data_IF_618713462174
#
_entry.id   IF_618713462174
#
_cell.length_a   1.000
_cell.length_b   1.000
_cell.length_c   1.000
_cell.angle_alpha   90.00
_cell.angle_beta   90.00
_cell.angle_gamma   90.00
#
_symmetry.space_group_name_H-M   'P 1'
#
loop_
_entity.id
_entity.type
_entity.pdbx_description
1 polymer ?
#
# COMPACT_ATOMS: atom_id res chain seq x y z
N UNK A 1 2.30 -28.30 11.81
CA UNK A 1 2.03 -27.76 11.05
C UNK A 1 2.90 -26.58 11.51
N UNK A 2 3.46 -26.10 9.90
CA UNK A 2 4.39 -24.67 9.64
C UNK A 2 3.65 -23.74 10.57
N UNK A 3 4.38 -22.85 11.35
CA UNK A 3 3.75 -21.89 12.06
C UNK A 3 2.80 -20.82 11.26
N UNK A 4 1.80 -20.13 10.85
CA UNK A 4 1.44 -19.06 10.30
C UNK A 4 2.35 -18.00 10.57
N UNK A 5 3.20 -17.69 9.52
CA UNK A 5 3.48 -15.88 9.79
C UNK A 5 2.96 -15.05 8.82
N UNK A 6 2.14 -13.86 9.60
CA UNK A 6 1.20 -12.84 8.81
C UNK A 6 2.43 -11.45 8.95
N UNK A 7 2.60 -10.94 7.63
CA UNK A 7 2.80 -10.10 7.64
C UNK A 7 2.23 -8.64 6.79
N UNK A 8 2.12 -7.88 7.95
CA UNK A 8 1.17 -6.57 7.76
C UNK A 8 1.93 -5.83 6.64
N UNK A 9 1.71 -5.11 5.86
CA UNK A 9 2.24 -4.38 5.09
C UNK A 9 1.32 -3.06 4.88
N UNK A 10 1.47 -1.73 5.75
CA UNK A 10 1.45 -0.44 5.58
C UNK A 10 2.13 0.73 4.34
N UNK A 11 1.01 0.49 3.67
CA UNK A 11 1.66 1.24 2.28
C UNK A 11 1.10 2.67 2.74
N UNK A 12 1.82 3.48 3.12
CA UNK A 12 1.50 4.89 3.19
C UNK A 12 1.71 5.71 2.24
N UNK A 13 0.87 7.10 1.58
CA UNK A 13 0.79 7.85 0.30
C UNK A 13 1.74 9.15 1.05
N UNK A 14 2.96 9.59 0.52
CA UNK A 14 3.09 11.29 1.33
C UNK A 14 1.91 12.13 1.43
N UNK A 15 2.51 12.71 2.65
CA UNK A 15 1.89 14.06 2.85
C UNK A 15 1.46 15.03 1.39
N UNK A 16 0.54 15.75 1.72
CA UNK A 16 0.52 17.00 0.47
C UNK A 16 2.07 17.64 0.34
N UNK A 17 2.40 17.76 -0.83
CA UNK A 17 3.47 18.41 -1.28
C UNK A 17 2.93 19.53 -2.10
N UNK A 18 3.89 20.29 -2.38
CA UNK A 18 3.92 21.45 -3.42
C UNK A 18 3.59 20.92 -4.69
N UNK A 19 3.54 20.22 -5.39
CA UNK A 19 3.64 19.78 -6.76
C UNK A 19 1.97 19.14 -5.99
N UNK A 20 1.15 18.71 -5.34
CA UNK A 20 -0.39 18.55 -5.04
C UNK A 20 -1.19 19.92 -5.28
N UNK A 21 0.05 20.94 -4.69
CA UNK A 21 -1.28 22.33 -4.38
C UNK A 21 -1.16 23.07 -6.10
N UNK A 22 0.26 22.34 -7.15
CA UNK A 22 0.32 23.00 -8.53
C UNK A 22 0.17 21.84 -9.17
N UNK A 23 -1.21 21.37 -9.33
CA UNK A 23 -1.85 20.47 -10.11
C UNK A 23 -1.98 21.04 -11.69
N UNK A 24 -1.54 21.75 -11.85
CA UNK A 24 -1.63 21.99 -13.69
C UNK A 24 0.10 22.08 -14.25
N UNK A 25 1.34 21.35 -13.48
CA UNK A 25 2.37 20.92 -13.85
C UNK A 25 2.70 19.86 -13.36
N UNK A 26 3.57 18.79 -14.14
CA UNK A 26 3.56 17.26 -14.03
C UNK A 26 4.57 17.15 -12.70
N UNK A 27 4.15 16.20 -11.58
CA UNK A 27 5.16 16.88 -10.42
C UNK A 27 6.30 15.21 -10.83
N UNK A 28 5.64 14.23 -11.19
CA UNK A 28 6.35 12.86 -11.40
C UNK A 28 7.91 12.69 -10.47
N UNK A 29 8.87 12.50 -10.69
CA UNK A 29 9.68 12.52 -9.45
C UNK A 29 10.74 13.38 -9.18
N UNK A 30 10.26 14.50 -9.51
CA UNK A 30 10.78 15.90 -8.48
C UNK A 30 11.10 15.59 -7.71
N UNK A 31 12.42 15.89 -7.07
CA UNK A 31 13.05 16.37 -5.72
C UNK A 31 13.23 17.89 -5.20
N UNK A 32 12.39 18.61 -6.11
CA UNK A 32 11.79 19.77 -5.46
C UNK A 32 10.39 19.94 -4.87
N UNK A 33 10.17 18.81 -5.34
CA UNK A 33 8.23 18.56 -4.80
C UNK A 33 8.77 18.58 -3.62
N UNK A 34 8.49 19.05 -2.47
CA UNK A 34 8.78 19.33 -0.94
C UNK A 34 7.44 18.88 -0.64
N UNK A 35 7.11 18.67 0.84
CA UNK A 35 6.16 18.63 1.73
C UNK A 35 5.62 20.13 1.60
N UNK A 36 4.19 20.36 1.90
CA UNK A 36 3.56 21.77 2.10
C UNK A 36 3.67 21.56 3.95
N UNK A 37 3.29 23.03 4.72
CA UNK A 37 2.66 22.63 6.58
C UNK A 37 1.79 22.07 6.42
N UNK A 38 1.09 21.74 5.60
CA UNK A 38 -0.52 20.80 5.66
C UNK A 38 0.55 19.35 5.68
N UNK A 39 1.29 19.09 4.55
CA UNK A 39 1.93 17.81 4.47
C UNK A 39 2.83 17.51 5.95
N UNK A 40 3.11 18.36 5.84
CA UNK A 40 4.19 17.83 7.72
C UNK A 40 3.20 17.87 8.68
N UNK A 41 2.50 18.21 8.90
CA UNK A 41 1.16 18.51 9.28
C UNK A 41 0.14 17.08 9.66
N UNK A 42 -0.15 16.56 8.36
CA UNK A 42 -0.27 15.09 7.88
C UNK A 42 0.42 14.06 8.53
N UNK A 43 1.66 14.28 8.04
CA UNK A 43 2.85 13.23 8.64
C UNK A 43 2.98 12.99 10.33
N UNK A 44 2.65 14.18 10.57
CA UNK A 44 2.47 14.33 12.05
C UNK A 44 1.10 13.13 12.52
N UNK A 45 0.34 13.83 12.35
CA UNK A 45 -1.08 13.50 12.21
C UNK A 45 -1.22 11.69 12.33
N UNK A 46 -0.51 11.18 11.18
CA UNK A 46 -0.49 9.92 10.86
C UNK A 46 0.64 9.18 11.91
N UNK A 47 1.34 9.78 12.56
CA UNK A 47 2.60 9.22 13.74
C UNK A 47 1.66 9.43 14.84
N UNK A 48 1.22 9.93 15.82
CA UNK A 48 0.31 10.29 16.49
C UNK A 48 -0.72 9.24 16.15
N UNK A 49 -1.28 9.15 15.20
CA UNK A 49 -2.29 7.96 15.43
C UNK A 49 -2.25 6.76 15.69
N UNK A 50 -0.89 6.18 15.13
CA UNK A 50 0.08 5.21 14.85
C UNK A 50 0.20 5.07 16.50
N UNK A 51 0.68 5.90 17.18
CA UNK A 51 1.70 5.62 18.31
C UNK A 51 0.08 5.57 19.39
N UNK A 52 -0.80 6.43 19.64
CA UNK A 52 -1.46 6.81 20.45
C UNK A 52 -2.86 6.02 20.40
N UNK A 53 -3.43 5.28 19.40
CA UNK A 53 -4.67 4.58 19.07
C UNK A 53 -4.54 3.59 18.48
N UNK A 54 -3.71 3.24 17.84
CA UNK A 54 -3.14 1.67 17.07
C UNK A 54 -1.76 1.39 17.97
N UNK A 55 -1.31 1.97 18.64
CA UNK A 55 -0.11 1.04 19.55
C UNK A 55 0.70 0.38 19.16
N UNK A 56 0.95 0.61 17.47
CA UNK A 56 1.99 -0.21 16.41
C UNK A 56 3.18 0.31 17.08
N UNK A 57 3.82 -1.17 16.59
CA UNK A 57 5.22 -1.30 16.28
C UNK A 57 5.69 -1.39 15.07
N UNK A 58 6.67 -1.02 14.46
CA UNK A 58 7.13 -1.98 13.16
C UNK A 58 8.49 -2.35 13.25
N UNK A 59 8.54 -3.88 12.20
CA UNK A 59 9.57 -4.12 12.74
C UNK A 59 10.67 -3.99 11.48
N UNK A 60 10.14 -3.08 10.26
CA UNK A 60 11.17 -2.41 9.44
C UNK A 60 9.97 -0.93 8.75
N UNK A 61 10.69 -0.01 8.20
CA UNK A 61 10.46 1.46 7.59
C UNK A 61 11.04 1.40 6.40
N UNK A 62 10.44 1.19 5.94
CA UNK A 62 10.96 1.49 3.97
C UNK A 62 10.02 2.98 3.75
N UNK A 63 11.47 3.85 2.91
CA UNK A 63 10.62 5.14 1.95
C UNK A 63 11.45 5.03 0.83
N UNK A 64 10.43 5.85 -0.08
CA UNK A 64 10.89 6.42 -1.26
C UNK A 64 11.75 7.57 -1.15
N UNK A 65 13.06 6.93 -2.32
CA UNK A 65 14.10 8.91 -1.73
C UNK A 65 13.30 9.75 -2.42
N UNK A 66 12.24 9.91 -2.85
CA UNK A 66 11.56 11.33 -3.49
C UNK A 66 11.70 12.18 -1.80
N UNK A 67 11.97 13.48 -2.07
CA UNK A 67 12.13 14.01 -0.47
C UNK A 67 10.82 14.51 0.26
N UNK A 68 9.48 14.34 -0.54
CA UNK A 68 8.24 14.34 0.06
C UNK A 68 7.41 12.86 0.45
N UNK A 69 8.37 11.86 0.04
CA UNK A 69 7.69 10.37 1.02
C UNK A 69 8.56 10.46 2.31
N UNK A 70 9.97 10.60 1.50
CA UNK A 70 11.06 9.95 2.92
C UNK A 70 10.56 11.15 4.01
N UNK A 71 10.65 12.67 3.86
CA UNK A 71 10.09 13.33 4.50
C UNK A 71 8.77 13.05 5.22
N UNK A 72 7.63 13.09 4.64
CA UNK A 72 6.70 12.22 5.47
C UNK A 72 7.00 11.00 6.34
N UNK A 73 7.91 9.81 6.25
CA UNK A 73 8.66 8.92 6.75
C UNK A 73 9.25 9.61 7.70
N UNK A 74 9.78 10.39 7.66
CA UNK A 74 11.06 11.02 8.89
C UNK A 74 10.17 11.45 9.89
N UNK A 75 9.32 12.10 9.76
CA UNK A 75 8.23 13.05 10.60
C UNK A 75 7.20 11.89 11.45
N UNK A 76 6.72 10.92 10.60
CA UNK A 76 5.89 9.59 11.24
C UNK A 76 7.06 9.20 11.90
N UNK A 77 8.00 9.28 11.70
CA UNK A 77 8.82 7.81 12.41
C UNK A 77 9.08 8.60 13.63
N UNK A 78 9.25 10.11 13.79
CA UNK A 78 9.49 11.01 15.04
C UNK A 78 8.67 11.12 16.28
N UNK A 79 7.34 10.73 15.42
CA UNK A 79 6.45 10.57 16.54
C UNK A 79 6.34 9.22 17.32
N UNK A 80 6.96 8.23 16.51
CA UNK A 80 7.02 6.75 16.98
C UNK A 80 8.06 6.55 17.74
N UNK A 81 8.41 7.56 17.83
CA UNK A 81 9.76 7.16 18.15
C UNK A 81 10.72 6.46 17.71
N UNK A 82 10.79 6.23 16.53
CA UNK A 82 11.79 5.45 15.59
C UNK A 82 13.00 6.29 15.16
N UNK A 83 13.99 5.56 15.55
CA UNK A 83 15.60 6.70 14.80
C UNK A 83 15.34 7.03 13.32
N UNK A 84 15.66 7.79 12.81
CA UNK A 84 15.65 8.38 10.99
C UNK A 84 16.74 7.18 10.32
N UNK A 85 17.50 7.07 10.98
CA UNK A 85 18.59 6.35 10.76
C UNK A 85 17.96 4.75 10.22
N UNK A 86 17.03 4.38 11.17
CA UNK A 86 16.15 3.31 10.80
C UNK A 86 15.67 3.14 9.76
N UNK A 87 15.80 3.93 9.16
CA UNK A 87 14.28 4.44 7.80
C UNK A 87 15.41 4.09 6.47
N UNK A 88 14.67 2.65 5.90
CA UNK A 88 15.61 2.04 4.75
C UNK A 88 14.74 3.40 3.55
N UNK A 89 16.51 3.14 2.51
CA UNK A 89 15.39 4.48 1.31
C UNK A 89 15.69 3.36 0.08
N UNK A 90 14.37 3.25 -0.94
CA UNK A 90 14.05 2.25 -1.79
C UNK A 90 13.53 2.76 -2.95
N UNK A 91 14.49 2.90 -3.75
CA UNK A 91 14.12 3.62 -4.91
C UNK A 91 12.47 2.98 -5.75
N UNK A 92 12.67 1.47 -5.76
CA UNK A 92 11.32 1.12 -6.13
C UNK A 92 10.60 1.79 -5.15
N UNK A 93 10.08 2.64 -4.79
CA UNK A 93 9.07 3.12 -3.95
C UNK A 93 8.56 4.20 -5.01
N UNK A 94 9.15 4.90 -5.30
CA UNK A 94 9.19 6.17 -6.30
C UNK A 94 8.54 5.94 -6.89
N UNK A 95 7.53 7.44 -7.39
CA UNK A 95 6.81 7.35 -8.27
C UNK A 95 6.53 7.03 -9.39
N UNK A 96 5.91 7.32 -10.16
CA UNK A 96 5.72 6.94 -11.44
C UNK A 96 6.98 8.01 -12.53
N UNK A 97 7.68 7.85 -13.17
CA UNK A 97 8.55 8.73 -14.06
C UNK A 97 7.63 9.27 -15.08
N UNK A 98 7.29 10.40 -15.68
CA UNK A 98 6.74 11.21 -16.67
C UNK A 98 7.73 11.48 -17.41
N UNK A 99 9.44 11.25 -17.46
CA UNK A 99 10.35 11.41 -18.52
C UNK A 99 10.17 12.92 -18.76
N UNK A 100 10.44 13.05 -19.84
CA UNK A 100 10.31 14.54 -20.35
C UNK A 100 9.33 15.34 -19.99
N UNK A 101 8.20 14.81 -19.64
CA UNK A 101 6.85 15.63 -19.39
C UNK A 101 6.81 16.15 -17.95
N UNK A 102 7.84 15.95 -17.13
CA UNK A 102 7.95 16.24 -15.42
C UNK A 102 8.48 17.74 -15.79
N UNK A 103 7.77 18.96 -15.09
CA UNK A 103 8.15 19.98 -14.73
C UNK A 103 7.36 21.01 -16.06
N UNK A 104 6.41 20.01 -17.02
CA UNK A 104 5.69 20.40 -17.82
C UNK A 104 4.56 21.03 -17.48
N UNK A 105 3.65 21.96 -18.10
CA UNK A 105 2.18 22.29 -17.97
C UNK A 105 1.61 21.15 -18.42
N UNK A 106 0.39 20.46 -17.64
CA UNK A 106 -0.21 19.14 -17.66
C UNK A 106 -1.47 19.50 -19.40
N UNK A 107 -1.39 20.84 -19.27
CA UNK A 107 -2.55 20.94 -20.69
C UNK A 107 -1.61 20.72 -21.97
N UNK A 108 -0.32 21.19 -22.02
CA UNK A 108 0.47 20.48 -23.16
C UNK A 108 0.90 19.48 -23.54
N UNK A 109 0.88 18.78 -22.15
CA UNK A 109 1.10 17.10 -22.51
C UNK A 109 0.11 15.84 -22.53
N UNK A 110 -0.75 16.71 -21.73
CA UNK A 110 -2.25 15.18 -21.80
C UNK A 110 -2.73 15.59 -22.76
N UNK A 111 -2.94 16.60 -24.01
CA UNK A 111 -3.76 17.00 -24.78
C UNK A 111 -4.72 16.04 -24.70
N UNK A 112 -5.99 16.88 -25.44
CA UNK A 112 -7.21 16.15 -25.84
C UNK A 112 -6.70 14.30 -26.50
N UNK A 113 -5.82 14.22 -27.63
CA UNK A 113 -6.01 13.32 -28.60
C UNK A 113 -4.98 12.25 -27.37
N UNK A 114 -4.27 12.61 -26.75
CA UNK A 114 -3.23 11.90 -25.72
C UNK A 114 -3.95 11.18 -24.65
N UNK A 115 -5.03 11.80 -24.53
CA UNK A 115 -5.80 11.52 -23.12
C UNK A 115 -7.17 10.44 -23.90
N UNK A 116 -7.68 10.58 -25.38
CA UNK A 116 -8.09 9.72 -25.80
C UNK A 116 -7.74 8.27 -26.04
N UNK A 117 -5.96 8.57 -26.38
CA UNK A 117 -5.20 7.36 -26.55
C UNK A 117 -5.10 6.39 -25.81
N UNK A 118 -4.91 6.86 -24.38
CA UNK A 118 -4.14 6.15 -23.09
C UNK A 118 -4.81 5.30 -22.91
N UNK A 119 -6.36 4.89 -22.77
CA UNK A 119 -6.74 3.88 -22.38
C UNK A 119 -6.39 2.94 -22.93
N UNK A 120 -6.93 2.78 -24.42
CA UNK A 120 -6.49 1.60 -25.35
C UNK A 120 -4.70 1.14 -25.26
N UNK A 121 -3.79 1.78 -24.45
CA UNK A 121 -2.22 1.79 -24.77
C UNK A 121 -2.27 1.10 -22.95
N UNK A 122 -2.81 1.49 -21.96
CA UNK A 122 -2.60 0.60 -20.63
C UNK A 122 -2.63 -0.50 -20.41
N UNK A 123 -2.01 -0.90 -20.30
CA UNK A 123 -1.02 -0.56 -18.93
C UNK A 123 0.49 -0.27 -19.70
N UNK A 124 0.66 -0.13 -20.72
CA UNK A 124 1.92 -0.16 -21.64
C UNK A 124 2.49 1.39 -21.95
N UNK A 125 0.89 2.42 -22.09
CA UNK A 125 1.74 3.86 -22.29
C UNK A 125 2.39 4.51 -21.21
N UNK A 126 3.76 5.05 -22.49
CA UNK A 126 4.56 5.71 -21.32
C UNK A 126 4.86 7.25 -22.32
N UNK A 127 4.99 8.08 -21.04
CA UNK A 127 5.37 9.55 -21.48
C UNK A 127 6.95 9.27 -22.30
N UNK A 128 7.62 10.31 -23.28
CA UNK A 128 8.66 10.03 -22.99
C UNK A 128 9.75 9.93 -22.65
N UNK A 129 10.84 8.96 -22.52
CA UNK A 129 11.99 8.73 -21.70
C UNK A 129 10.80 8.10 -19.76
N UNK A 130 9.56 8.10 -19.90
CA UNK A 130 9.13 7.95 -18.62
C UNK A 130 8.52 6.37 -18.23
N UNK A 131 7.60 6.24 -17.56
CA UNK A 131 7.59 4.80 -17.12
C UNK A 131 6.06 4.50 -17.74
N UNK A 132 5.74 3.29 -17.69
CA UNK A 132 4.64 2.65 -17.68
C UNK A 132 3.96 2.05 -16.71
N UNK A 133 2.58 2.21 -16.43
CA UNK A 133 1.62 1.64 -14.97
C UNK A 133 2.80 -0.39 -14.76
N UNK A 134 2.80 -0.34 -15.90
CA UNK A 134 3.20 -2.27 -15.73
C UNK A 134 5.20 -2.00 -15.28
N UNK A 135 5.67 -1.29 -15.84
CA UNK A 135 6.79 -0.95 -15.57
C UNK A 135 7.04 -0.65 -14.07
N UNK A 136 5.88 0.29 -13.34
CA UNK A 136 5.42 0.63 -11.82
C UNK A 136 5.51 -0.05 -11.32
N UNK A 137 4.57 -1.47 -11.84
CA UNK A 137 4.04 -2.59 -10.99
C UNK A 137 5.12 -3.38 -10.87
N UNK A 138 6.08 -3.79 -11.98
CA UNK A 138 6.74 -4.71 -11.88
C UNK A 138 7.83 -4.58 -10.75
N UNK A 139 8.46 -2.97 -10.42
CA UNK A 139 9.52 -2.97 -9.87
C UNK A 139 9.11 -3.01 -8.48
N UNK A 140 7.93 -2.26 -8.06
CA UNK A 140 6.94 -2.02 -6.83
C UNK A 140 7.22 -3.84 -6.18
N UNK A 141 6.46 -4.47 -7.27
CA UNK A 141 6.18 -5.67 -6.81
C UNK A 141 7.82 -6.74 -6.81
N UNK A 142 8.61 -6.24 -7.51
CA UNK A 142 10.06 -6.98 -7.56
C UNK A 142 10.06 -6.89 -6.10
N UNK A 143 10.20 -5.02 -5.40
CA UNK A 143 11.13 -5.05 -4.29
C UNK A 143 9.88 -5.50 -3.59
N UNK A 144 9.00 -5.06 -2.85
CA UNK A 144 7.77 -5.68 -2.30
C UNK A 144 7.72 -7.31 -1.78
N UNK A 145 8.12 -8.39 -2.82
CA UNK A 145 8.35 -9.51 -2.61
C UNK A 145 10.06 -10.32 -2.08
N UNK A 146 10.84 -9.16 -2.35
CA UNK A 146 12.09 -9.17 -1.65
C UNK A 146 12.07 -9.21 -0.81
N UNK A 147 11.28 -8.14 -0.18
CA UNK A 147 11.18 -7.30 1.36
C UNK A 147 9.84 -8.87 2.19
N UNK A 148 9.33 -9.12 1.46
CA UNK A 148 8.56 -10.03 2.11
C UNK A 148 9.10 -11.21 2.20
N UNK A 149 10.25 -11.68 1.36
CA UNK A 149 11.04 -13.18 1.65
C UNK A 149 12.10 -12.55 2.68
N UNK A 150 12.27 -11.69 2.78
CA UNK A 150 13.46 -11.58 4.08
C UNK A 150 12.62 -11.08 4.87
N UNK A 151 11.10 -10.53 5.81
CA UNK A 151 10.73 -10.82 6.78
C UNK A 151 10.03 -12.12 6.82
N UNK A 152 10.26 -12.86 6.01
CA UNK A 152 9.57 -14.50 6.30
C UNK A 152 10.96 -15.00 7.41
N UNK A 153 12.33 -14.38 6.42
CA UNK A 153 13.30 -15.83 6.65
C UNK A 153 13.54 -15.21 8.02
N UNK A 154 13.06 -13.59 9.11
CA UNK A 154 13.62 -13.21 9.90
C UNK A 154 12.57 -13.61 10.89
N UNK A 155 11.69 -13.79 10.49
CA UNK A 155 10.36 -14.95 11.48
C UNK A 155 10.80 -16.39 11.67
N UNK A 156 11.29 -16.98 11.33
CA UNK A 156 11.07 -17.97 10.64
C UNK A 156 12.57 -18.22 12.20
N UNK A 157 14.17 -17.06 11.68
CA UNK A 157 14.80 -17.33 12.55
C UNK A 157 14.39 -16.81 13.85
N UNK A 158 13.38 -15.84 14.79
CA UNK A 158 13.03 -15.46 15.55
C UNK A 158 12.21 -16.60 16.24
N UNK A 159 11.25 -17.34 16.15
CA UNK A 159 10.70 -18.54 16.18
C UNK A 159 11.49 -19.87 16.40
N UNK A 160 12.39 -19.85 15.57
CA UNK A 160 13.60 -21.03 16.05
C UNK A 160 14.23 -20.90 17.01
N UNK A 161 14.49 -19.76 17.56
CA UNK A 161 15.76 -19.52 18.66
C UNK A 161 15.05 -19.10 19.72
N UNK A 162 13.53 -19.03 19.80
CA UNK A 162 12.64 -19.12 20.97
C UNK A 162 12.93 -17.58 21.65
N UNK A 163 12.94 -16.79 20.77
CA UNK A 163 13.71 -15.80 20.94
C UNK A 163 11.72 -15.15 20.76
N UNK A 164 11.26 -14.87 22.28
CA UNK A 164 10.46 -14.09 22.44
C UNK A 164 10.81 -12.69 21.91
N UNK A 165 9.64 -11.89 21.33
CA UNK A 165 10.06 -10.23 20.90
C UNK A 165 10.99 -9.85 22.77
N UNK A 166 12.03 -9.56 22.99
CA UNK A 166 12.42 -8.84 24.31
C UNK A 166 12.19 -7.70 24.18
N UNK A 167 11.22 -7.18 24.47
CA UNK A 167 11.22 -5.53 25.02
C UNK A 167 12.52 -4.93 25.96
N UNK A 168 13.85 -5.16 25.29
CA UNK A 168 14.80 -4.52 25.87
C UNK A 168 15.96 -5.32 27.30
N UNK A 169 17.13 -5.68 26.37
CA UNK A 169 17.90 -6.22 27.47
C UNK A 169 19.24 -6.74 26.77
N UNK A 170 20.35 -6.54 27.05
CA UNK A 170 21.32 -6.97 26.02
C UNK A 170 21.77 -8.37 27.31
N UNK A 171 22.79 -9.58 26.21
CA UNK A 171 23.03 -10.49 26.76
C UNK A 171 23.75 -11.43 25.90
N UNK A 172 25.17 -11.87 25.85
CA UNK A 172 26.26 -12.76 25.02
C UNK A 172 25.54 -14.10 24.74
N UNK A 173 26.28 -14.20 23.56
CA UNK A 173 26.72 -15.33 22.85
C UNK A 173 26.91 -17.10 23.41
N UNK A 174 26.68 -17.90 22.64
CA UNK A 174 27.72 -19.05 22.07
C UNK A 174 27.05 -19.92 21.08
N UNK A 175 28.33 -19.79 20.00
CA UNK A 175 27.99 -21.43 19.12
C UNK A 175 28.77 -22.62 19.34
N UNK A 176 27.65 -23.56 18.90
CA UNK A 176 28.52 -24.66 18.44
C UNK A 176 27.92 -25.43 17.12
N UNK A 177 28.40 -26.35 16.43
CA UNK A 177 27.61 -26.68 15.23
C UNK A 177 27.57 -28.57 15.11
N UNK A 178 27.00 -29.11 14.11
CA UNK A 178 26.82 -30.55 13.72
C UNK A 178 26.11 -30.41 12.73
N UNK A 179 26.99 -31.76 11.82
CA UNK A 179 26.71 -32.37 10.01
C UNK A 179 25.73 -32.33 9.70
N UNK A 180 25.91 -32.34 7.82
CA UNK A 180 25.16 -32.31 6.99
C UNK A 180 24.60 -33.49 6.35
N UNK A 181 23.51 -33.27 6.18
CA UNK A 181 22.49 -34.26 5.62
C UNK A 181 21.40 -32.87 4.51
N UNK A 182 21.44 -33.85 3.31
CA UNK A 182 20.73 -32.26 2.06
C UNK A 182 20.06 -31.68 3.39
N UNK A 183 20.16 -29.75 3.23
CA UNK A 183 19.78 -29.57 3.81
C UNK A 183 17.96 -29.00 3.51
N UNK A 184 17.25 -28.83 4.81
CA UNK A 184 15.66 -29.10 4.32
C UNK A 184 15.90 -27.35 3.74
N UNK A 185 16.71 -26.33 3.49
CA UNK A 185 16.27 -25.30 2.70
C UNK A 185 16.70 -25.57 1.35
N UNK A 186 17.45 -26.53 1.21
CA UNK A 186 17.04 -26.53 -0.95
C UNK A 186 16.11 -27.72 -1.24
N UNK A 187 15.65 -28.33 -0.29
CA UNK A 187 14.49 -28.69 -0.68
C UNK A 187 13.01 -28.05 -0.02
N UNK A 188 13.09 -26.78 0.48
CA UNK A 188 12.31 -25.65 0.69
C UNK A 188 12.44 -24.21 -0.26
N UNK A 189 13.72 -24.04 -0.99
CA UNK A 189 13.48 -23.43 -1.76
C UNK A 189 12.77 -24.02 -3.32
N UNK A 190 12.91 -25.32 -3.25
CA UNK A 190 12.04 -26.10 -4.53
C UNK A 190 11.01 -25.49 -4.53
N UNK A 191 10.32 -25.78 -3.06
CA UNK A 191 8.86 -25.31 -3.13
C UNK A 191 7.99 -24.06 -2.85
N UNK A 192 9.10 -22.96 -2.86
CA UNK A 192 8.94 -21.72 -3.48
C UNK A 192 8.67 -21.38 -4.55
N UNK A 193 10.03 -21.78 -5.12
CA UNK A 193 10.28 -21.75 -6.66
C UNK A 193 9.27 -22.29 -7.13
N UNK A 194 8.31 -23.59 -6.77
CA UNK A 194 7.45 -23.99 -7.68
C UNK A 194 5.92 -23.38 -7.31
N UNK A 195 6.06 -22.51 -5.73
CA UNK A 195 4.55 -21.67 -5.21
C UNK A 195 4.72 -20.61 -6.53
N UNK A 196 5.63 -20.16 -6.90
CA UNK A 196 5.66 -18.50 -7.71
C UNK A 196 5.69 -19.24 -9.47
N UNK A 197 6.64 -20.38 -9.34
CA UNK A 197 6.45 -20.60 -10.81
C UNK A 197 5.01 -21.41 -11.35
N UNK A 198 3.78 -21.73 -9.99
CA UNK A 198 2.93 -22.13 -9.96
C UNK A 198 1.87 -20.98 -10.69
N UNK A 199 2.37 -19.59 -9.90
CA UNK A 199 1.65 -18.50 -10.19
C UNK A 199 2.24 -17.78 -12.12
N UNK A 200 3.20 -18.29 -12.36
CA UNK A 200 3.45 -17.90 -13.59
C UNK A 200 3.25 -18.50 -14.77
N UNK A 201 3.02 -20.06 -14.39
CA UNK A 201 2.35 -21.10 -14.85
C UNK A 201 0.54 -20.48 -15.57
N UNK A 202 0.13 -20.14 -14.56
CA UNK A 202 -1.47 -19.92 -14.46
C UNK A 202 -1.95 -18.61 -15.07
N UNK A 203 -0.71 -17.74 -15.19
CA UNK A 203 -0.55 -16.60 -15.49
C UNK A 203 -0.33 -16.62 -17.42
N UNK A 204 0.99 -17.46 -17.92
CA UNK A 204 0.59 -17.91 -19.73
C UNK A 204 -0.79 -19.01 -20.27
N UNK A 205 -1.42 -19.70 -18.96
CA UNK A 205 -2.52 -20.25 -19.42
C UNK A 205 -4.09 -19.17 -19.47
N UNK A 206 -3.68 -17.76 -18.71
CA UNK A 206 -4.52 -16.90 -19.42
C UNK A 206 -4.44 -16.07 -19.80
N UNK A 207 -3.40 -15.83 -20.67
CA UNK A 207 -2.84 -15.64 -22.02
C UNK A 207 -3.19 -16.29 -22.84
N UNK A 208 -3.67 -17.42 -22.91
CA UNK A 208 -3.80 -18.36 -23.88
C UNK A 208 -5.28 -19.16 -24.71
N UNK A 209 -6.46 -18.18 -24.37
CA UNK A 209 -7.97 -18.48 -24.67
C UNK A 209 -8.17 -17.08 -25.40
N UNK A 210 -7.49 -16.76 -26.68
CA UNK A 210 -8.51 -16.06 -27.59
C UNK A 210 -8.76 -16.81 -28.29
N UNK A 211 -10.69 -16.38 -27.82
CA UNK A 211 -11.60 -16.18 -28.68
C UNK A 211 -11.11 -16.03 -30.26
N UNK A 212 -11.88 -16.37 -31.33
CA UNK A 212 -11.66 -16.37 -32.36
C UNK A 212 -12.15 -14.90 -33.23
N UNK A 213 -11.57 -14.30 -34.52
CA UNK A 213 -12.33 -13.37 -35.16
C UNK A 213 -13.87 -13.99 -35.94
N UNK A 214 -14.60 -12.84 -35.46
CA UNK A 214 -16.00 -12.67 -36.74
C UNK A 214 -16.22 -11.57 -37.60
N UNK A 215 -16.24 -11.49 -38.59
CA UNK A 215 -16.24 -10.21 -38.86
C UNK A 215 -17.55 -9.47 -39.52
N UNK A 216 -17.73 -8.45 -39.51
CA UNK A 216 -18.61 -7.82 -40.28
C UNK A 216 -19.94 -8.00 -40.17
N UNK A 217 -20.98 -6.72 -40.07
CA UNK A 217 -21.58 -6.23 -41.40
C UNK A 217 -22.24 -5.03 -40.95
N UNK A 218 -22.35 -4.09 -41.71
CA UNK A 218 -22.79 -2.82 -41.42
C UNK A 218 -24.71 -2.39 -41.24
N UNK A 219 -25.25 -1.19 -40.93
CA UNK A 219 -25.70 -0.25 -41.62
C UNK A 219 -26.37 0.61 -40.35
N UNK A 220 -26.58 1.83 -40.69
CA UNK A 220 -26.66 2.95 -39.96
C UNK A 220 -28.08 3.79 -39.44
N UNK A 221 -27.96 4.68 -39.30
CA UNK A 221 -29.12 5.59 -38.61
C UNK A 221 -29.29 5.98 -37.42
N UNK A 222 -28.83 7.36 -36.54
CA UNK A 222 -29.80 8.54 -36.62
C UNK A 222 -30.17 8.50 -35.28
N UNK A 223 -30.53 9.67 -34.37
CA UNK A 223 -30.78 11.01 -34.83
C UNK A 223 -30.72 11.50 -33.51
N UNK A 224 -30.17 13.10 -33.53
CA UNK A 224 -30.49 14.34 -32.37
C UNK A 224 -31.66 14.35 -31.78
N UNK A 225 -31.40 15.09 -30.46
CA UNK A 225 -32.37 15.22 -29.75
C UNK A 225 -32.55 15.99 -28.19
N UNK A 226 -31.67 17.42 -27.97
CA UNK A 226 -31.99 17.88 -27.00
C UNK A 226 -33.27 17.94 -25.69
N UNK A 227 -33.37 18.52 -24.62
CA UNK A 227 -34.45 18.77 -23.87
C UNK A 227 -34.50 18.37 -22.60
N UNK A 228 -34.48 19.78 -21.81
CA UNK A 228 -34.27 20.10 -20.57
C UNK A 228 -36.16 20.06 -19.51
N UNK A 229 -36.45 19.45 -19.10
CA UNK A 229 -37.36 19.76 -17.90
C UNK A 229 -36.93 19.51 -16.48
N UNK A 230 -37.77 20.23 -15.33
CA UNK A 230 -37.48 20.05 -14.24
C UNK A 230 -38.80 19.47 -13.80
N UNK A 231 -39.00 18.46 -12.49
CA UNK A 231 -39.92 18.72 -12.04
C UNK A 231 -39.86 17.90 -10.11
N UNK A 232 -40.16 18.06 -9.60
CA UNK A 232 -40.71 18.20 -8.31
C UNK A 232 -40.74 16.42 -7.75
N UNK A 233 -40.18 16.37 -6.23
CA UNK A 233 -40.58 15.77 -5.52
C UNK A 233 -41.73 15.44 -4.72
N UNK A 234 -42.04 14.72 -3.69
CA UNK A 234 -42.77 14.63 -2.91
C UNK A 234 -42.48 13.87 -1.46
N UNK A 235 -42.59 14.77 -0.53
CA UNK A 235 -42.76 14.02 1.25
C UNK A 235 -43.61 13.25 1.22
N UNK A 236 -43.77 12.30 1.91
CA UNK A 236 -44.69 11.28 2.93
C UNK A 236 -44.50 10.28 3.82
N UNK A 237 -44.02 10.94 4.83
CA UNK A 237 -43.78 9.59 5.96
C UNK A 237 -44.42 8.77 6.68
N UNK A 238 -44.09 7.63 7.12
CA UNK A 238 -44.75 6.64 7.87
C UNK A 238 -43.15 6.03 8.30
N UNK A 239 -42.51 5.63 9.14
CA UNK A 239 -43.06 5.22 10.49
C UNK A 239 -42.83 3.61 10.55
N UNK A 240 -41.39 2.81 10.86
CA UNK A 240 -41.74 1.81 11.70
C UNK A 240 -40.52 1.60 12.23
N UNK A 241 -40.77 0.64 13.11
CA UNK A 241 -39.72 0.55 14.65
C UNK A 241 -38.71 -0.37 14.47
N UNK A 242 -37.53 0.25 15.20
CA UNK A 242 -36.49 -1.10 15.32
C UNK A 242 -37.03 -1.92 16.28
N UNK A 243 -37.00 -3.04 16.18
CA UNK A 243 -37.47 -4.13 17.02
C UNK A 243 -35.70 -5.24 17.28
N UNK A 244 -35.21 -4.96 18.59
CA UNK A 244 -34.53 -5.63 19.10
C UNK A 244 -34.70 -7.10 18.46
N UNK A 245 -33.84 -7.88 18.32
CA UNK A 245 -34.54 -9.48 17.86
C UNK A 245 -33.24 -9.98 19.53
N UNK A 246 -33.87 -10.25 20.24
CA UNK A 246 -33.29 -10.92 21.74
C UNK A 246 -32.82 -12.41 21.07
N UNK A 247 -31.89 -12.84 21.78
CA UNK A 247 -31.48 -14.00 22.30
C UNK A 247 -32.13 -15.56 22.25
N UNK A 248 -32.41 -16.31 21.64
CA UNK A 248 -33.14 -17.71 21.89
C UNK A 248 -31.81 -18.36 21.46
N UNK A 249 -31.76 -19.26 23.02
CA UNK A 249 -30.52 -20.34 22.81
C UNK A 249 -31.07 -21.46 22.22
N UNK A 250 -30.20 -22.34 21.55
CA UNK A 250 -29.87 -23.15 21.48
C UNK A 250 -29.07 -24.16 21.57
N UNK A 251 -29.37 -24.97 23.24
CA UNK A 251 -28.18 -25.87 23.67
C UNK A 251 -27.92 -27.14 22.45
N UNK A 252 -27.24 -27.01 21.56
CA UNK A 252 -26.32 -28.38 21.31
C UNK A 252 -25.34 -28.55 21.42
N UNK A 253 -25.26 -29.94 22.48
CA UNK A 253 -24.24 -30.69 22.63
C UNK A 253 -23.66 -31.53 21.53
N UNK A 254 -22.98 -30.89 21.33
CA UNK A 254 -21.95 -32.16 20.33
C UNK A 254 -20.53 -32.30 20.79
N UNK A 255 -20.17 -33.65 21.16
CA UNK A 255 -18.60 -33.67 21.89
C UNK A 255 -17.16 -32.79 20.82
N UNK A 256 -16.42 -32.68 21.79
CA UNK A 256 -15.03 -32.91 21.48
C UNK A 256 -14.47 -32.67 20.36
N UNK A 257 -14.41 -31.41 19.69
CA UNK A 257 -13.99 -31.17 18.62
C UNK A 257 -12.81 -30.88 19.77
N UNK A 258 -11.43 -31.54 19.33
CA UNK A 258 -10.19 -31.19 20.17
C UNK A 258 -9.79 -29.98 19.56
N UNK A 259 -9.92 -28.52 20.29
CA UNK A 259 -9.29 -27.44 19.75
C UNK A 259 -8.15 -27.58 19.46
N UNK A 260 -7.16 -27.72 18.45
CA UNK A 260 -6.04 -28.19 18.16
C UNK A 260 -5.33 -26.59 18.90
N UNK A 261 -4.13 -26.91 19.80
CA UNK A 261 -3.95 -25.52 20.23
C UNK A 261 -3.11 -24.81 18.73
N UNK A 262 -3.60 -23.55 18.25
CA UNK A 262 -3.17 -23.20 17.15
C UNK A 262 -1.66 -22.30 17.65
N UNK A 263 -0.55 -22.68 17.68
CA UNK A 263 0.16 -21.87 17.76
C UNK A 263 0.31 -20.53 17.07
N UNK A 264 0.47 -19.71 17.83
CA UNK A 264 0.26 -17.62 17.80
C UNK A 264 0.90 -17.57 16.37
N UNK A 265 0.29 -17.09 16.01
CA UNK A 265 1.24 -16.34 13.84
C UNK A 265 2.11 -15.56 15.06
N UNK A 266 3.21 -15.51 13.87
CA UNK A 266 4.55 -14.78 13.89
C UNK A 266 3.94 -13.65 13.18
N UNK A 267 3.51 -12.18 14.24
CA UNK A 267 2.90 -11.38 13.31
C UNK A 267 4.47 -9.78 13.12
N UNK A 268 4.52 -9.90 11.93
CA UNK A 268 5.44 -8.69 11.36
C UNK A 268 4.54 -7.52 11.17
N UNK A 269 4.95 -6.56 11.08
CA UNK A 269 4.65 -5.18 10.41
C UNK A 269 5.40 -4.33 9.80
N UNK A 270 5.10 -4.12 8.66
CA UNK A 270 6.26 -3.45 7.85
C UNK A 270 5.62 -1.89 6.86
N UNK A 271 5.91 -0.77 7.47
CA UNK A 271 5.77 0.71 6.75
C UNK A 271 6.54 0.90 5.33
N UNK A 272 5.84 1.30 4.28
CA UNK A 272 6.29 1.70 3.09
C UNK A 272 5.98 3.17 2.74
N UNK A 273 6.34 3.86 2.72
CA UNK A 273 6.25 5.56 2.10
C UNK A 273 6.68 5.68 0.89
N UNK A 274 5.63 5.81 0.45
CA UNK A 274 5.39 5.98 -1.50
C UNK A 274 4.82 7.10 -1.82
N UNK A 275 3.82 6.32 -3.30
CA UNK A 275 3.29 7.62 -4.25
C UNK A 275 2.38 6.96 -4.52
N UNK A 276 1.21 7.91 -4.62
CA UNK A 276 -0.04 7.50 -5.34
C UNK A 276 -0.23 6.36 -6.36
N UNK A 277 0.57 6.98 -7.84
CA UNK A 277 0.43 5.86 -8.90
C UNK A 277 1.46 4.71 -8.47
N UNK A 278 2.72 4.47 -7.95
CA UNK A 278 3.26 3.43 -7.42
C UNK A 278 1.89 2.62 -6.64
N UNK A 279 1.77 3.01 -5.42
CA UNK A 279 0.98 2.03 -4.59
C UNK A 279 -0.44 1.46 -5.37
N UNK A 280 -0.99 2.34 -6.21
CA UNK A 280 -2.42 2.35 -7.66
C UNK A 280 -1.83 0.82 -8.29
N UNK A 281 -0.93 1.27 -9.05
CA UNK A 281 -0.24 0.02 -9.84
C UNK A 281 0.13 -1.67 -9.08
N UNK A 282 0.80 -1.08 -7.96
CA UNK A 282 1.04 -2.20 -7.42
C UNK A 282 -0.34 -2.71 -6.34
N UNK A 283 -1.13 -2.13 -5.76
CA UNK A 283 -2.46 -2.67 -5.83
C UNK A 283 -3.57 -3.45 -7.01
N UNK A 284 -2.88 -2.83 -8.15
CA UNK A 284 -4.31 -3.64 -9.13
C UNK A 284 -3.42 -4.73 -9.36
N UNK A 285 -1.77 -5.12 -9.61
CA UNK A 285 -0.89 -5.91 -9.67
C UNK A 285 -1.37 -7.19 -8.77
N UNK A 286 -1.55 -7.06 -7.27
CA UNK A 286 -2.16 -7.76 -6.76
C UNK A 286 -3.61 -8.67 -6.58
N UNK A 287 -4.07 -7.60 -6.90
CA UNK A 287 -5.45 -7.88 -7.36
C UNK A 287 -5.74 -8.43 -8.49
N UNK A 288 -4.65 -8.59 -9.61
CA UNK A 288 -5.08 -8.77 -10.62
C UNK A 288 -6.29 -8.65 -11.56
N UNK A 289 -5.94 -6.88 -11.56
CA UNK A 289 -7.30 -6.38 -11.88
C UNK A 289 -7.24 -5.42 -12.85
N UNK A 290 -8.19 -5.34 -13.92
CA UNK A 290 -7.76 -4.68 -14.76
C UNK A 290 -6.96 -3.13 -15.61
N UNK A 291 -5.99 -3.27 -15.92
CA UNK A 291 -5.30 -2.00 -15.86
C UNK A 291 -6.70 -0.30 -15.89
N UNK A 292 -7.69 -0.44 -16.28
CA UNK A 292 -8.64 0.56 -16.15
C UNK A 292 -8.85 1.24 -14.90
N UNK A 293 -8.58 0.12 -13.82
CA UNK A 293 -9.15 -0.30 -12.30
C UNK A 293 -8.08 0.72 -11.83
N UNK A 294 -7.27 0.98 -12.11
CA UNK A 294 -5.81 1.70 -11.54
C UNK A 294 -6.27 3.09 -11.29
N UNK A 295 -7.09 4.30 -11.70
CA UNK A 295 -7.66 5.49 -11.81
C UNK A 295 -9.23 5.33 -11.20
N UNK A 296 -9.50 4.07 -10.62
CA UNK A 296 -10.87 4.25 -10.02
C UNK A 296 -10.39 4.11 -8.27
N UNK A 297 -8.97 3.84 -7.94
CA UNK A 297 -8.39 3.49 -6.92
C UNK A 297 -7.51 5.51 -6.40
N UNK A 298 -8.76 5.57 -5.61
CA UNK A 298 -8.73 6.79 -5.02
C UNK A 298 -7.35 6.87 -4.02
N UNK A 299 -6.44 8.03 -3.66
CA UNK A 299 -6.11 8.10 -2.15
C UNK A 299 -5.83 9.43 -2.09
N UNK A 300 -5.68 9.31 -0.78
CA UNK A 300 -5.56 10.89 0.09
C UNK A 300 -3.92 11.19 0.10
N UNK A 301 -3.84 12.54 0.23
CA UNK A 301 -2.27 12.63 0.67
C UNK A 301 -2.31 12.21 2.11
N UNK A 302 -1.45 11.50 2.87
CA UNK A 302 -0.92 10.72 4.01
C UNK A 302 -1.86 9.61 3.64
N UNK A 303 -2.71 9.14 3.30
CA UNK A 303 -3.52 7.91 3.38
C UNK A 303 -3.10 6.61 3.26
N UNK A 304 -3.13 5.83 4.72
CA UNK A 304 -2.92 4.67 4.84
C UNK A 304 -3.58 3.56 3.78
N UNK A 305 -2.89 2.26 2.98
CA UNK A 305 -3.23 0.95 2.49
C UNK A 305 -2.97 0.16 3.35
N UNK A 306 -3.59 -0.74 4.19
CA UNK A 306 -3.15 -1.70 4.63
C UNK A 306 -3.28 -3.15 4.07
N UNK A 307 -2.13 -3.93 3.73
CA UNK A 307 -2.21 -5.42 3.03
C UNK A 307 -1.62 -6.40 4.43
N UNK A 308 -1.98 -7.60 3.90
CA UNK A 308 -1.89 -8.53 4.46
C UNK A 308 -1.31 -9.55 3.99
N UNK A 309 -0.19 -10.37 3.84
CA UNK A 309 0.26 -11.54 3.10
C UNK A 309 0.35 -12.78 4.25
N UNK A 310 0.06 -13.56 4.05
CA UNK A 310 -0.09 -14.90 4.62
C UNK A 310 0.80 -15.96 3.83
N UNK A 311 1.34 -17.04 4.79
CA UNK A 311 1.98 -18.31 3.99
C UNK A 311 1.11 -18.93 2.89
N UNK A 312 -0.32 -18.96 3.67
CA UNK A 312 -0.95 -19.96 3.32
C UNK A 312 -2.01 -19.31 1.87
N UNK A 313 -2.36 -18.19 2.38
CA UNK A 313 -3.37 -17.32 1.29
C UNK A 313 -2.70 -16.37 0.97
N UNK A 314 -1.46 -15.96 0.81
CA UNK A 314 -1.03 -14.76 0.07
C UNK A 314 -1.27 -13.39 0.87
N UNK A 315 -1.75 -12.40 -0.88
CA UNK A 315 -2.01 -11.15 -0.13
C UNK A 315 -4.02 -11.16 0.38
N UNK A 316 -3.90 -10.20 1.00
CA UNK A 316 -5.15 -9.44 1.51
C UNK A 316 -5.27 -7.93 1.47
N UNK A 317 -6.06 -7.22 0.49
CA UNK A 317 -6.55 -6.02 0.99
C UNK A 317 -7.69 -5.72 2.29
N UNK A 318 -6.76 -5.60 3.39
CA UNK A 318 -7.53 -5.00 4.47
C UNK A 318 -7.87 -3.67 4.48
N UNK A 319 -7.39 -2.30 3.99
CA UNK A 319 -7.52 -1.45 4.08
C UNK A 319 -7.19 -0.42 2.63
N UNK A 320 -7.82 0.16 2.04
CA UNK A 320 -7.49 1.07 1.24
C UNK A 320 -8.11 2.21 1.40
N UNK A 321 -6.78 3.54 1.29
CA UNK A 321 -7.31 5.17 1.63
C UNK A 321 -7.71 5.65 2.99
N UNK A 322 -7.30 4.68 3.90
CA UNK A 322 -7.69 5.21 5.75
C UNK A 322 -7.19 6.44 5.57
N UNK A 323 -7.60 7.36 6.12
CA UNK A 323 -7.56 8.51 6.35
C UNK A 323 -8.28 9.05 7.90
N UNK A 324 -8.37 7.95 8.72
CA UNK A 324 -8.95 8.50 9.93
C UNK A 324 -8.19 9.55 10.99
N UNK A 325 -6.68 9.26 10.92
CA UNK A 325 -5.59 10.15 11.48
C UNK A 325 -5.88 11.29 11.46
N UNK A 326 -6.70 12.08 9.91
CA UNK A 326 -6.96 13.29 9.28
C UNK A 326 -8.11 13.60 9.94
N UNK A 327 -8.94 12.63 10.03
CA UNK A 327 -10.23 13.46 10.81
C UNK A 327 -10.10 13.85 12.13
N UNK A 328 -9.28 12.73 12.92
CA UNK A 328 -8.90 13.08 14.51
C UNK A 328 -8.12 14.27 14.47
N UNK A 329 -7.23 14.33 13.91
CA UNK A 329 -6.39 15.88 13.94
C UNK A 329 -7.56 16.99 13.79
N UNK A 330 -8.04 16.97 13.41
CA UNK A 330 -8.92 18.19 12.66
C UNK A 330 -9.83 18.57 13.81
N UNK A 331 -10.23 17.77 14.93
CA UNK A 331 -10.99 18.00 15.72
C UNK A 331 -9.86 17.92 17.41
N UNK A 332 -8.87 17.58 17.01
CA UNK A 332 -7.66 18.11 18.14
C UNK A 332 -7.40 19.28 18.41
N UNK A 333 -7.92 19.63 20.09
CA UNK A 333 -7.55 21.14 20.28
C UNK A 333 -6.00 22.19 19.81
N UNK A 334 -5.99 23.19 19.58
CA UNK A 334 -5.10 24.19 18.52
C UNK A 334 -3.95 24.00 19.90
N UNK A 335 -4.09 23.77 20.52
CA UNK A 335 -2.70 23.70 22.04
C UNK A 335 -2.17 22.76 22.30
N UNK A 336 -2.05 21.36 21.43
CA UNK A 336 -1.31 20.31 21.43
C UNK A 336 -0.34 20.10 20.43
N UNK A 337 -0.31 21.14 19.59
CA UNK A 337 0.06 20.99 18.29
C UNK A 337 1.88 21.63 18.37
N UNK A 338 2.77 20.81 18.86
CA UNK A 338 4.43 21.39 18.66
C UNK A 338 4.45 21.36 16.86
N UNK A 339 4.89 22.15 16.70
CA UNK A 339 5.09 22.63 15.56
C UNK A 339 6.63 21.65 15.24
N UNK A 340 7.05 20.51 14.39
CA UNK A 340 8.00 19.80 13.82
C UNK A 340 8.44 21.00 12.88
N UNK A 341 9.89 20.81 13.14
CA UNK A 341 10.50 21.78 12.32
C UNK A 341 11.93 20.63 11.43
N UNK A 342 12.32 21.18 10.32
CA UNK A 342 13.62 20.89 9.69
C UNK A 342 14.91 21.20 9.24
N UNK A 343 15.95 20.76 10.58
CA UNK A 343 17.07 21.23 10.49
C UNK A 343 18.21 21.48 10.12
N UNK A 344 18.63 22.33 9.75
CA UNK A 344 19.75 22.43 8.66
C UNK A 344 20.79 20.88 8.66
N UNK A 345 20.32 20.14 7.28
CA UNK A 345 21.13 18.53 7.83
C UNK A 345 20.02 17.71 7.15
N UNK A 346 18.59 18.12 7.13
CA UNK A 346 17.27 17.06 6.62
C UNK A 346 16.51 16.55 7.95
N UNK A 347 16.99 16.44 8.95
CA UNK A 347 16.62 15.91 9.93
C UNK A 347 15.42 16.45 10.91
N UNK A 348 14.68 15.93 11.46
CA UNK A 348 13.28 16.56 12.06
C UNK A 348 13.31 16.44 13.34
N UNK A 349 12.89 17.91 13.82
CA UNK A 349 12.92 17.22 15.88
C UNK A 349 11.78 18.49 15.57
N UNK A 350 11.19 18.54 17.06
CA UNK A 350 10.19 19.55 17.54
C UNK A 350 10.56 21.07 17.56
N UNK A 351 10.31 21.98 17.26
CA UNK A 351 10.29 23.41 17.93
C UNK A 351 10.40 23.41 19.41
N UNK A 352 11.12 24.04 20.03
CA UNK A 352 11.64 24.21 20.88
C UNK A 352 10.90 25.58 21.56
#
# INVERSE_FOLDING_TARGET
MAEEIVIEVYLVRHGESTANVHPSIVGGRSQHATLTTKGAKQAKALGAYLRDYLQLTFDAVYASSLVRAYDTAAITCLELGIPEREIHVADDLQEMSQGEWEGRPRAEVYTPDVLASMPALQPNFTAPGGESQLQVETRMRHFVEGMIKEQLQIARRDGQNGVVPQTGGLGMGREQGGEVGKSEQELREDELSASLALLDLRRQAAKGNGAPEAGVSHHPDSDLGTGVSERSVPEGAAGLQTSALEANGVSDTSAGALERPVRAAVRRRVALFGHGMAIKCFLRGILQSDPKMTHKIFLENSSVTLLKFTTNRGWHVTKVNDTAHLVLARRAPQEDRKEVAKLPGGTYRYST
#
